data_IF_280903292361
#
_entry.id   IF_280903292361
#
_cell.length_a   1.000
_cell.length_b   1.000
_cell.length_c   1.000
_cell.angle_alpha   90.00
_cell.angle_beta   90.00
_cell.angle_gamma   90.00
#
_symmetry.space_group_name_H-M   'P 1'
#
loop_
_entity.id
_entity.type
_entity.pdbx_description
1 polymer ?
#
# COMPACT_ATOMS: atom_id res chain seq x y z
N UNK A 1 13.72 10.67 25.44
CA UNK A 1 13.27 8.80 25.22
C UNK A 1 12.32 9.35 24.06
N UNK A 2 12.02 9.41 22.83
CA UNK A 2 12.00 10.74 22.47
C UNK A 2 10.49 10.94 21.48
N UNK A 3 9.82 11.21 21.50
CA UNK A 3 8.23 11.53 20.43
C UNK A 3 8.29 10.79 19.35
N UNK A 4 9.39 10.83 18.54
CA UNK A 4 10.18 9.89 17.15
C UNK A 4 9.65 8.65 17.43
N UNK A 5 10.52 7.87 18.69
CA UNK A 5 9.97 6.94 18.74
C UNK A 5 8.70 6.27 18.80
N UNK A 6 8.14 7.06 19.68
CA UNK A 6 6.58 6.83 19.80
C UNK A 6 5.84 6.58 18.65
N UNK A 7 5.90 7.51 17.99
CA UNK A 7 5.50 7.81 16.49
C UNK A 7 5.95 6.69 15.64
N UNK A 8 6.79 6.03 15.30
CA UNK A 8 7.52 4.71 14.72
C UNK A 8 6.39 3.98 15.41
N UNK A 9 5.98 3.66 16.66
CA UNK A 9 5.50 2.45 17.17
C UNK A 9 4.57 2.46 16.78
N UNK A 10 3.33 3.36 17.05
CA UNK A 10 2.39 4.11 16.41
C UNK A 10 2.22 3.90 15.19
N UNK A 11 2.90 4.36 14.38
CA UNK A 11 2.89 3.48 13.09
C UNK A 11 2.76 2.26 12.68
N UNK A 12 3.87 1.56 13.29
CA UNK A 12 4.03 -0.04 12.79
C UNK A 12 2.95 -0.82 13.75
N UNK A 13 1.94 -0.37 14.70
CA UNK A 13 0.70 -0.65 15.34
C UNK A 13 -0.19 -0.70 13.86
N UNK A 14 -0.17 0.49 13.45
CA UNK A 14 -1.66 0.68 12.28
C UNK A 14 -1.04 0.07 11.12
N UNK A 15 0.39 -0.06 10.94
CA UNK A 15 0.64 -1.06 9.64
C UNK A 15 0.12 -2.62 9.83
N UNK A 16 0.19 -2.74 11.22
CA UNK A 16 -0.30 -4.78 11.89
C UNK A 16 -1.60 -4.94 11.68
N UNK A 17 -2.33 -3.35 12.05
CA UNK A 17 -3.92 -3.62 11.77
C UNK A 17 -4.40 -3.61 10.74
N UNK A 18 -3.85 -2.73 9.53
CA UNK A 18 -4.06 -2.64 8.09
C UNK A 18 -3.81 -3.93 7.54
N UNK A 19 -2.35 -4.56 7.43
CA UNK A 19 -2.43 -5.96 7.12
C UNK A 19 -3.45 -7.09 7.30
N UNK A 20 -3.77 -7.28 8.77
CA UNK A 20 -4.76 -8.20 9.74
C UNK A 20 -5.98 -7.80 9.00
N UNK A 21 -6.34 -6.99 8.58
CA UNK A 21 -7.95 -5.94 8.09
C UNK A 21 -7.79 -6.28 6.67
N UNK A 22 -6.73 -6.03 5.92
CA UNK A 22 -6.97 -6.55 4.39
C UNK A 22 -6.71 -8.08 4.24
N UNK A 23 -5.94 -8.42 4.85
CA UNK A 23 -6.01 -10.36 4.86
C UNK A 23 -7.15 -10.90 5.30
N UNK A 24 -8.09 -10.31 6.14
CA UNK A 24 -9.31 -11.21 6.55
C UNK A 24 -10.59 -10.48 5.51
N UNK A 25 -10.12 -9.37 5.08
CA UNK A 25 -11.17 -8.95 3.61
C UNK A 25 -10.75 -9.18 2.63
N UNK A 26 -10.12 -10.18 2.10
CA UNK A 26 -8.83 -10.29 0.82
C UNK A 26 -9.10 -8.96 0.38
N UNK A 27 -8.36 -7.88 0.71
CA UNK A 27 -7.98 -6.58 -0.26
C UNK A 27 -6.03 -7.35 -0.06
N UNK A 28 -6.05 -7.30 -1.53
CA UNK A 28 -4.36 -7.18 -2.15
C UNK A 28 -3.80 -5.98 -1.14
N UNK A 29 -2.61 -6.11 -1.08
CA UNK A 29 -1.73 -5.12 0.09
C UNK A 29 -0.27 -5.09 -0.76
N UNK A 30 0.56 -4.33 -0.98
CA UNK A 30 2.09 -4.49 -1.58
C UNK A 30 2.60 -3.59 -0.36
N UNK A 31 3.69 -3.65 0.14
CA UNK A 31 4.65 -2.56 0.55
C UNK A 31 5.38 -2.55 -1.00
N UNK A 32 5.72 -0.89 -0.41
CA UNK A 32 6.14 0.50 -1.25
C UNK A 32 7.71 0.58 -0.84
N UNK A 33 8.62 0.25 -1.02
CA UNK A 33 10.15 0.66 -0.48
C UNK A 33 10.78 2.01 -0.60
N UNK A 34 10.31 2.78 -1.60
CA UNK A 34 10.20 4.15 -2.16
C UNK A 34 9.33 5.22 -2.10
N UNK A 35 8.88 6.28 -0.98
CA UNK A 35 7.54 6.86 -0.94
C UNK A 35 7.80 8.08 -1.27
N UNK A 36 9.01 8.47 -2.07
CA UNK A 36 9.59 9.61 -2.39
C UNK A 36 8.65 9.32 -4.34
N UNK A 37 9.08 8.26 -4.78
CA UNK A 37 8.51 8.09 -5.81
C UNK A 37 6.97 7.48 -6.18
N UNK A 38 6.34 7.08 -4.97
CA UNK A 38 4.65 6.71 -4.55
C UNK A 38 4.48 8.53 -4.70
N UNK A 39 4.81 9.11 -3.89
CA UNK A 39 4.48 10.57 -4.16
C UNK A 39 4.43 11.06 -5.47
N UNK A 40 5.23 11.26 -6.16
CA UNK A 40 5.36 11.44 -7.68
C UNK A 40 4.45 10.54 -8.78
N UNK A 41 4.28 9.43 -8.41
CA UNK A 41 3.24 8.73 -9.22
C UNK A 41 1.71 9.15 -8.94
N UNK A 42 1.48 9.60 -7.60
CA UNK A 42 0.08 9.82 -7.24
C UNK A 42 -0.35 11.59 -7.37
N UNK A 43 0.35 12.14 -8.04
CA UNK A 43 0.59 13.56 -8.17
C UNK A 43 -0.50 14.17 -7.22
N UNK A 44 -0.27 16.20 -7.29
CA UNK A 44 -0.81 17.09 -6.89
C UNK A 44 -1.29 17.31 -5.71
N UNK A 45 -1.61 16.09 -5.31
CA UNK A 45 -1.42 16.03 -3.60
C UNK A 45 -0.47 15.89 -2.76
N UNK A 46 0.63 16.13 -3.45
CA UNK A 46 2.04 15.76 -2.56
C UNK A 46 2.40 16.27 -1.34
N UNK A 47 1.70 17.52 -1.01
CA UNK A 47 1.07 18.53 0.01
C UNK A 47 0.42 17.52 1.28
N UNK A 48 -0.90 17.13 0.83
CA UNK A 48 -0.96 15.67 1.62
C UNK A 48 -0.39 14.71 1.87
N UNK A 49 0.29 14.01 1.36
CA UNK A 49 1.29 13.31 1.06
C UNK A 49 2.32 13.24 1.85
N UNK A 50 2.81 14.20 2.21
CA UNK A 50 4.10 14.61 2.94
C UNK A 50 4.48 13.42 4.33
N UNK A 51 2.94 13.30 5.07
CA UNK A 51 2.75 12.41 6.02
C UNK A 51 1.76 11.35 5.93
N UNK A 52 2.01 10.94 4.36
CA UNK A 52 1.15 9.54 4.13
C UNK A 52 1.36 8.56 3.90
N UNK A 53 1.51 7.59 4.82
CA UNK A 53 2.43 6.71 4.99
C UNK A 53 1.29 5.20 4.22
N UNK A 54 0.23 5.34 3.68
CA UNK A 54 -0.72 4.45 3.27
C UNK A 54 -1.21 5.09 2.37
N UNK A 55 -1.58 4.08 1.00
CA UNK A 55 -3.21 4.73 -0.61
C UNK A 55 -3.25 3.61 0.13
N UNK A 56 -4.74 4.05 -0.18
CA UNK A 56 -5.78 2.83 -0.53
C UNK A 56 -6.53 3.10 -1.70
N UNK A 57 -6.49 2.36 -2.79
CA UNK A 57 -7.40 2.10 -4.29
C UNK A 57 -8.73 1.42 -3.36
N UNK A 58 -9.36 2.59 -4.34
CA UNK A 58 -10.91 2.16 -3.69
C UNK A 58 -11.78 1.87 -5.69
N UNK A 59 -13.14 1.32 -5.42
CA UNK A 59 -13.49 1.36 -6.56
C UNK A 59 -13.62 2.83 -7.19
N UNK A 60 -13.92 3.39 -8.12
CA UNK A 60 -14.63 4.41 -8.87
C UNK A 60 -15.98 4.16 -8.15
N UNK A 61 -17.22 5.52 -8.37
CA UNK A 61 -18.28 5.15 -7.97
C UNK A 61 -19.19 4.91 -8.95
N UNK A 62 -19.00 4.80 -10.24
CA UNK A 62 -19.45 4.38 -11.16
C UNK A 62 -19.33 2.79 -11.11
N UNK A 63 -18.16 2.29 -10.03
CA UNK A 63 -18.48 0.39 -10.33
C UNK A 63 -17.37 -0.16 -11.28
N UNK A 64 -16.89 0.74 -12.04
CA UNK A 64 -16.03 0.04 -13.12
C UNK A 64 -14.41 -0.23 -12.89
N UNK A 65 -13.38 -1.33 -12.48
CA UNK A 65 -12.51 -1.87 -12.27
C UNK A 65 -12.12 -2.28 -13.54
N UNK A 66 -11.93 -1.47 -14.40
CA UNK A 66 -11.59 -2.08 -16.23
C UNK A 66 -10.11 -1.63 -16.07
N UNK A 67 -9.02 -1.43 -14.77
CA UNK A 67 -7.86 -1.36 -15.15
C UNK A 67 -6.90 -2.48 -15.06
N UNK A 68 -6.58 -3.17 -16.16
CA UNK A 68 -5.66 -4.64 -16.57
C UNK A 68 -4.85 -4.68 -15.61
N UNK A 69 -4.45 -3.32 -15.04
CA UNK A 69 -3.11 -3.04 -14.14
C UNK A 69 -3.17 -3.65 -12.53
N UNK A 70 -4.42 -3.50 -12.37
CA UNK A 70 -4.79 -3.76 -11.16
C UNK A 70 -5.26 -5.37 -10.64
N UNK A 71 -5.79 -5.59 -11.87
CA UNK A 71 -5.84 -7.41 -11.94
C UNK A 71 -4.52 -7.71 -11.79
N UNK A 72 -3.45 -7.48 -12.21
CA UNK A 72 -2.39 -7.96 -12.62
C UNK A 72 -1.18 -7.70 -10.79
N UNK A 73 -1.46 -6.67 -10.34
CA UNK A 73 -0.98 -6.58 -8.91
C UNK A 73 -1.86 -7.48 -8.29
N UNK A 74 -2.76 -7.55 -8.31
CA UNK A 74 -4.53 -8.63 -7.36
C UNK A 74 -3.73 -10.12 -7.91
N UNK A 75 -3.23 -10.49 -9.15
CA UNK A 75 -2.30 -11.83 -9.17
C UNK A 75 -1.28 -12.01 -8.90
N UNK A 76 -0.20 -11.23 -8.88
CA UNK A 76 1.06 -10.96 -8.68
C UNK A 76 0.84 -11.05 -6.36
N UNK A 77 0.19 -10.64 -5.97
CA UNK A 77 -0.41 -10.79 -4.48
C UNK A 77 -1.21 -11.94 -4.00
N UNK A 78 -1.89 -12.79 -5.14
CA UNK A 78 -2.21 -14.21 -4.74
C UNK A 78 -1.02 -14.75 -4.75
N UNK A 79 -0.42 -15.06 -5.95
CA UNK A 79 0.75 -15.62 -6.32
C UNK A 79 2.09 -15.44 -5.00
N UNK A 80 2.26 -14.40 -4.44
CA UNK A 80 2.95 -14.57 -3.07
C UNK A 80 2.62 -15.28 -2.11
N UNK A 81 1.09 -14.81 -1.79
CA UNK A 81 0.40 -15.19 -0.69
C UNK A 81 0.59 -17.05 -0.79
N UNK A 82 0.91 -17.61 -2.23
CA UNK A 82 1.14 -19.23 -1.70
C UNK A 82 2.50 -19.38 -1.55
N UNK A 83 3.50 -18.46 -1.51
CA UNK A 83 4.78 -18.69 -0.92
C UNK A 83 4.73 -18.08 0.61
N UNK A 84 3.68 -18.31 1.23
CA UNK A 84 3.93 -17.57 2.50
C UNK A 84 4.22 -15.94 2.78
N UNK A 85 4.40 -15.11 1.31
CA UNK A 85 4.64 -13.45 1.06
C UNK A 85 3.08 -13.01 1.22
N UNK A 86 3.14 -12.49 2.30
CA UNK A 86 1.52 -11.80 2.92
C UNK A 86 1.70 -10.50 2.29
N UNK A 87 2.92 -9.70 2.80
CA UNK A 87 2.59 -8.53 2.42
C UNK A 87 3.95 -8.61 1.20
N UNK A 88 3.82 -8.56 -0.27
CA UNK A 88 5.02 -8.71 -1.00
C UNK A 88 5.50 -7.49 -0.62
N UNK A 89 7.07 -7.14 -1.31
CA UNK A 89 7.38 -6.17 -1.37
C UNK A 89 7.28 -5.63 -3.02
N UNK A 90 6.80 -4.13 -3.48
CA UNK A 90 7.36 -3.79 -4.97
C UNK A 90 8.14 -3.19 -5.00
N UNK A 91 9.05 -2.62 -6.55
CA UNK A 91 10.30 -1.81 -6.64
C UNK A 91 9.25 -1.01 -7.86
N UNK A 92 9.15 0.41 -7.28
CA UNK A 92 8.12 1.47 -8.32
C UNK A 92 9.65 1.74 -9.24
N UNK A 93 9.40 1.44 -10.81
CA UNK A 93 10.08 1.91 -12.05
C UNK A 93 10.64 3.18 -12.06
N UNK A 94 11.89 3.66 -12.36
CA UNK A 94 12.29 4.66 -12.20
C UNK A 94 11.32 5.85 -13.50
N UNK A 95 12.08 6.68 -13.55
CA UNK A 95 10.76 7.82 -14.49
C UNK A 95 11.81 8.28 -16.27
#
# INVERSE_FOLDING_TARGET
MDEQFQCDIALQIHFTLIQSFCFDNDISIVRVSDMQRLADIVGDKAEELEDAHCVLITNPADGSWEEPALEKLHLFCEESRRLNDWVPEISLPER
#
